data_IF_823940716971
#
_entry.id   IF_823940716971
#
_cell.length_a   1.000
_cell.length_b   1.000
_cell.length_c   1.000
_cell.angle_alpha   90.00
_cell.angle_beta   90.00
_cell.angle_gamma   90.00
#
_symmetry.space_group_name_H-M   'P 1'
#
loop_
_entity.id
_entity.type
_entity.pdbx_description
1 polymer ?
#
# COMPACT_ATOMS: atom_id res chain seq x y z
N UNK A 1 23.10 -11.66 11.17
CA UNK A 1 22.44 -10.17 10.69
C UNK A 1 22.17 -10.42 8.82
N UNK A 2 22.77 -10.88 7.78
CA UNK A 2 23.28 -11.07 6.68
C UNK A 2 22.28 -12.00 6.25
N UNK A 3 21.96 -13.39 6.79
CA UNK A 3 21.12 -14.26 6.16
C UNK A 3 19.83 -13.96 6.59
N UNK A 4 19.26 -12.95 7.17
CA UNK A 4 17.58 -12.50 7.26
C UNK A 4 17.59 -11.55 6.18
N UNK A 5 18.78 -11.02 5.74
CA UNK A 5 19.01 -10.00 4.70
C UNK A 5 18.62 -10.75 3.34
N UNK A 6 19.36 -11.66 3.05
CA UNK A 6 19.24 -12.48 1.68
C UNK A 6 17.88 -13.28 2.03
N UNK A 7 17.42 -14.07 2.88
CA UNK A 7 16.08 -14.53 2.94
C UNK A 7 15.00 -13.76 2.65
N UNK A 8 15.33 -12.06 2.95
CA UNK A 8 14.19 -11.23 2.99
C UNK A 8 14.39 -10.84 1.23
N UNK A 9 15.12 -10.80 0.71
CA UNK A 9 15.68 -9.98 -0.55
C UNK A 9 15.23 -11.04 -1.81
N UNK A 10 15.24 -12.45 -1.47
CA UNK A 10 14.79 -13.61 -2.19
C UNK A 10 12.98 -13.90 -1.90
N UNK A 11 12.37 -12.69 -1.40
CA UNK A 11 10.95 -13.39 -1.06
C UNK A 11 10.02 -12.95 -2.45
N UNK A 12 9.12 -13.28 -3.25
CA UNK A 12 8.76 -12.76 -4.35
C UNK A 12 7.67 -12.17 -3.80
N UNK A 13 7.80 -10.95 -5.09
CA UNK A 13 6.96 -9.88 -4.63
C UNK A 13 5.12 -10.57 -5.07
N UNK A 14 4.05 -9.81 -3.81
CA UNK A 14 3.02 -9.65 -4.33
C UNK A 14 2.54 -9.70 -5.67
N UNK A 15 1.48 -11.04 -5.87
CA UNK A 15 1.68 -10.81 -7.54
C UNK A 15 0.29 -10.06 -7.87
N UNK A 16 0.11 -9.18 -9.15
CA UNK A 16 -0.92 -8.31 -9.25
C UNK A 16 -1.66 -8.88 -10.17
N UNK A 17 -1.88 -10.18 -10.19
CA UNK A 17 -3.22 -10.89 -10.51
C UNK A 17 -4.05 -10.79 -9.37
N UNK A 18 -4.60 -10.72 -8.38
CA UNK A 18 -5.40 -10.77 -7.18
C UNK A 18 -6.68 -10.00 -7.11
N UNK A 19 -7.22 -10.36 -6.05
CA UNK A 19 -8.57 -9.68 -6.04
C UNK A 19 -8.43 -8.37 -5.23
N UNK A 20 -7.79 -8.51 -4.62
CA UNK A 20 -7.04 -7.34 -3.48
C UNK A 20 -6.13 -6.00 -4.54
N UNK A 21 -5.19 -6.47 -5.43
CA UNK A 21 -4.63 -5.92 -6.33
C UNK A 21 -5.63 -5.03 -7.08
N UNK A 22 -6.64 -6.05 -7.67
CA UNK A 22 -7.64 -5.68 -8.61
C UNK A 22 -8.71 -3.98 -7.76
N UNK A 23 -8.85 -4.89 -6.81
CA UNK A 23 -9.80 -3.27 -6.22
C UNK A 23 -9.02 -2.50 -5.35
N UNK A 24 -8.04 -2.25 -5.35
CA UNK A 24 -6.75 -1.10 -4.97
C UNK A 24 -6.86 -0.16 -6.45
N UNK A 25 -6.61 -1.13 -7.77
CA UNK A 25 -6.58 -0.14 -8.47
C UNK A 25 -8.25 0.54 -8.81
N UNK A 26 -9.12 -0.45 -8.91
CA UNK A 26 -10.54 -0.04 -8.98
C UNK A 26 -11.18 1.58 -8.32
N UNK A 27 -10.96 0.87 -7.11
CA UNK A 27 -11.26 1.80 -5.81
C UNK A 27 -10.23 3.03 -5.69
N UNK A 28 -8.97 2.97 -5.89
CA UNK A 28 -8.24 4.23 -6.23
C UNK A 28 -8.41 5.14 -7.09
N UNK A 29 -8.39 4.75 -8.35
CA UNK A 29 -8.85 5.13 -9.45
C UNK A 29 -10.66 5.79 -9.59
N UNK A 30 -11.86 5.39 -8.38
CA UNK A 30 -12.48 6.42 -8.39
C UNK A 30 -12.59 7.35 -7.49
N UNK A 31 -11.68 7.25 -6.61
CA UNK A 31 -11.63 8.20 -5.45
C UNK A 31 -10.70 9.27 -6.35
N UNK A 32 -9.50 8.73 -6.53
CA UNK A 32 -8.75 9.93 -7.67
C UNK A 32 -8.80 9.70 -8.69
N UNK A 33 -9.02 9.92 -9.81
CA UNK A 33 -9.18 9.72 -11.20
C UNK A 33 -8.31 10.25 -12.24
N UNK A 34 -7.42 11.24 -11.83
CA UNK A 34 -6.20 11.05 -12.27
C UNK A 34 -4.90 9.95 -12.35
N UNK A 35 -5.28 9.47 -11.12
CA UNK A 35 -4.00 8.58 -10.50
C UNK A 35 -4.34 7.34 -11.72
N UNK A 36 -2.74 6.95 -11.82
CA UNK A 36 -2.67 6.13 -12.82
C UNK A 36 -1.97 5.06 -12.11
N UNK A 37 -2.55 3.90 -11.72
CA UNK A 37 -1.93 2.26 -10.91
C UNK A 37 -0.64 2.46 -11.48
N UNK A 38 0.59 1.97 -10.71
CA UNK A 38 1.73 1.38 -11.26
C UNK A 38 2.46 0.81 -10.15
N UNK A 39 2.83 -0.64 -10.28
CA UNK A 39 3.26 -1.56 -9.69
C UNK A 39 4.82 -1.05 -9.26
N UNK A 40 5.22 -0.48 -7.55
CA UNK A 40 6.20 -0.29 -7.25
C UNK A 40 6.91 -0.93 -6.22
N UNK A 41 8.22 -0.76 -6.45
CA UNK A 41 8.44 -1.72 -4.71
C UNK A 41 8.45 -0.74 -3.45
N UNK A 42 7.75 -1.02 -2.53
CA UNK A 42 7.46 -0.15 -1.68
C UNK A 42 8.03 -0.28 -0.57
N UNK A 43 9.28 1.19 -0.16
CA UNK A 43 9.99 1.51 0.52
C UNK A 43 10.48 1.01 1.88
N UNK A 44 8.99 1.19 2.34
CA UNK A 44 9.02 1.06 4.15
C UNK A 44 9.23 -0.80 4.47
N UNK A 45 9.52 -0.65 5.41
CA UNK A 45 9.80 -2.00 6.23
C UNK A 45 8.33 -1.85 7.17
N UNK A 46 7.42 -3.00 6.13
CA UNK A 46 5.82 -3.18 7.09
C UNK A 46 6.31 -4.61 7.45
N UNK A 47 4.92 -4.82 8.23
CA UNK A 47 4.26 -6.16 8.94
C UNK A 47 4.13 -7.04 7.60
N UNK A 48 3.94 -6.61 6.21
CA UNK A 48 4.11 -7.63 4.90
C UNK A 48 5.13 -8.58 4.89
N UNK A 49 6.16 -8.63 5.61
CA UNK A 49 7.17 -9.82 5.28
C UNK A 49 6.64 -10.96 5.90
N UNK A 50 6.34 -11.09 7.21
CA UNK A 50 5.91 -12.84 7.83
C UNK A 50 4.82 -13.04 6.81
N UNK A 51 3.57 -11.88 6.18
CA UNK A 51 2.43 -12.35 5.80
C UNK A 51 3.03 -13.21 4.39
N UNK A 52 3.84 -11.94 3.68
CA UNK A 52 4.27 -13.19 2.57
C UNK A 52 5.19 -14.13 2.38
N UNK A 53 5.66 -14.23 3.49
CA UNK A 53 6.26 -15.77 3.97
C UNK A 53 5.08 -16.98 3.96
N UNK A 54 4.15 -16.72 4.46
CA UNK A 54 2.75 -17.07 4.56
C UNK A 54 2.02 -17.72 3.29
N UNK A 55 2.36 -16.71 1.81
CA UNK A 55 1.67 -16.86 0.37
C UNK A 55 0.81 -15.80 0.68
N UNK A 56 0.66 -15.37 1.90
CA UNK A 56 -0.37 -13.85 2.15
C UNK A 56 -0.42 -13.22 1.09
N UNK A 57 -0.56 -12.53 0.21
CA UNK A 57 -0.35 -11.50 -0.89
C UNK A 57 -1.13 -10.32 0.22
N UNK A 58 0.19 -9.00 -0.48
CA UNK A 58 -0.08 -7.83 0.45
C UNK A 58 1.10 -6.68 -0.27
N UNK A 59 0.58 -5.90 -0.44
CA UNK A 59 0.54 -4.22 -1.55
C UNK A 59 0.77 -3.46 -0.31
N UNK A 60 1.84 -2.29 -0.14
CA UNK A 60 2.08 -1.38 0.65
C UNK A 60 1.29 -0.17 -0.51
N UNK A 61 0.80 0.45 0.25
CA UNK A 61 0.29 1.87 -0.38
C UNK A 61 0.20 2.54 0.56
N UNK A 62 0.33 4.01 -0.39
CA UNK A 62 0.15 5.31 0.65
C UNK A 62 -1.76 5.88 0.45
N UNK A 63 -2.06 5.75 0.97
CA UNK A 63 -3.68 5.96 0.64
C UNK A 63 -4.15 6.69 0.63
N UNK A 64 -3.74 7.76 0.14
CA UNK A 64 -4.09 9.24 -0.13
C UNK A 64 -2.44 9.65 -0.97
N UNK A 65 -2.99 11.03 -1.71
CA UNK A 65 -2.00 11.67 -2.30
C UNK A 65 -1.18 12.55 -1.50
N UNK A 66 0.15 12.21 -1.71
CA UNK A 66 1.19 12.98 -0.85
C UNK A 66 2.01 13.59 -1.70
N UNK A 67 2.54 14.71 -1.77
CA UNK A 67 3.88 15.33 -2.14
C UNK A 67 5.25 14.78 -1.95
N UNK A 68 6.06 15.11 -2.60
CA UNK A 68 7.72 14.78 -2.31
C UNK A 68 7.99 15.21 -0.65
N UNK A 69 7.22 16.59 -0.64
CA UNK A 69 8.12 17.27 0.57
C UNK A 69 7.43 16.88 1.97
N UNK A 70 6.32 16.73 1.51
CA UNK A 70 5.79 15.63 2.84
C UNK A 70 6.29 14.27 3.34
N UNK A 71 6.37 13.48 2.06
CA UNK A 71 7.00 11.90 1.92
C UNK A 71 8.76 12.23 2.80
N UNK A 72 9.52 13.41 2.67
CA UNK A 72 10.68 14.02 3.32
C UNK A 72 10.67 14.02 4.62
N UNK A 73 9.62 14.15 5.40
CA UNK A 73 9.23 14.67 6.97
C UNK A 73 8.43 13.11 7.69
N UNK A 74 8.82 11.97 6.73
CA UNK A 74 8.18 10.49 7.24
C UNK A 74 9.10 10.16 8.31
N UNK A 75 8.72 9.68 9.36
CA UNK A 75 9.35 10.01 10.72
C UNK A 75 10.38 10.87 11.35
N UNK A 76 9.60 12.12 11.25
CA UNK A 76 10.04 13.41 11.74
C UNK A 76 9.32 13.81 12.43
N UNK A 77 9.26 14.86 13.44
CA UNK A 77 8.50 16.03 13.75
C UNK A 77 7.59 16.71 13.13
N UNK A 78 7.62 16.56 12.13
CA UNK A 78 6.71 17.09 11.19
C UNK A 78 6.10 16.29 10.15
N UNK A 79 6.18 14.99 10.51
CA UNK A 79 5.51 14.00 9.60
C UNK A 79 4.11 14.50 10.09
N UNK A 80 2.77 14.38 8.71
CA UNK A 80 1.43 15.18 8.72
C UNK A 80 0.99 14.85 7.98
N UNK A 81 -0.27 14.76 7.47
CA UNK A 81 -1.33 14.50 6.83
C UNK A 81 -2.87 15.79 6.89
N UNK A 82 -3.07 16.14 5.30
CA UNK A 82 -4.75 16.35 5.84
C UNK A 82 -5.93 15.89 6.46
N UNK A 83 -6.47 16.18 7.28
CA UNK A 83 -7.63 16.05 7.93
C UNK A 83 -8.61 14.85 6.20
N UNK A 84 -8.67 16.03 5.26
CA UNK A 84 -9.68 15.22 4.01
C UNK A 84 -8.63 14.56 3.72
N UNK A 85 -7.44 14.09 3.42
CA UNK A 85 -6.83 13.03 2.44
C UNK A 85 -6.87 11.91 4.07
N UNK A 86 -6.67 12.48 4.83
CA UNK A 86 -7.20 10.93 6.33
C UNK A 86 -8.74 10.08 5.75
N UNK A 87 -9.48 11.19 5.23
CA UNK A 87 -10.59 10.43 5.31
C UNK A 87 -10.85 10.03 3.99
N UNK A 88 -10.56 10.74 2.98
CA UNK A 88 -11.02 9.68 1.27
C UNK A 88 -10.16 8.58 1.68
N UNK A 89 -8.55 8.82 1.93
CA UNK A 89 -7.44 7.16 2.06
C UNK A 89 -8.41 6.12 3.43
N UNK A 90 -9.21 6.61 4.20
CA UNK A 90 -9.74 5.47 5.06
C UNK A 90 -11.29 4.51 4.26
N UNK A 91 -11.98 5.68 3.56
CA UNK A 91 -13.25 5.63 2.48
C UNK A 91 -12.46 4.65 1.39
N UNK A 92 -11.48 4.53 0.92
CA UNK A 92 -11.31 4.18 -0.23
C UNK A 92 -10.66 2.85 -0.09
N UNK A 93 -9.81 2.96 1.03
CA UNK A 93 -9.64 1.34 1.66
C UNK A 93 -10.61 0.84 2.72
N UNK A 94 -11.76 1.10 3.12
CA UNK A 94 -13.30 0.67 3.41
C UNK A 94 -14.24 0.06 2.22
N UNK A 95 -13.91 0.42 1.27
CA UNK A 95 -14.55 0.27 0.00
C UNK A 95 -13.83 -1.17 -0.73
N UNK A 96 -12.58 -0.73 -0.26
CA UNK A 96 -11.56 -1.87 -1.09
C UNK A 96 -11.61 -3.25 -0.15
N UNK A 97 -11.90 -3.52 0.98
CA UNK A 97 -12.20 -4.45 1.99
C UNK A 97 -13.61 -4.83 2.07
N UNK A 98 -14.63 -3.82 1.63
CA UNK A 98 -16.05 -4.00 1.51
C UNK A 98 -16.24 -5.04 -0.02
N UNK A 99 -15.71 -4.39 -0.76
CA UNK A 99 -15.42 -5.20 -2.46
C UNK A 99 -14.51 -6.94 -2.13
N UNK A 100 -13.63 -7.09 -1.40
CA UNK A 100 -12.73 -8.05 -1.74
C UNK A 100 -13.50 -8.94 -0.30
N UNK A 101 -13.83 -8.59 0.62
CA UNK A 101 -14.64 -9.31 1.99
C UNK A 101 -16.21 -9.90 1.23
N UNK A 102 -16.83 -9.14 0.35
CA UNK A 102 -18.15 -9.70 0.15
C UNK A 102 -18.07 -11.31 -1.13
N UNK A 103 -16.72 -11.09 -1.21
CA UNK A 103 -16.66 -12.56 -1.90
C UNK A 103 -15.90 -13.65 -1.82
#
# INVERSE_FOLDING_TARGET
>A
MLKRFEERARLRPSRTGTDLYRSLITQGGAEWPTAKPTPALFEAGTDAYPWRQRGIPVYGVYPYPVSRSELTTMHGNGERISVKRLEEGTDMLSRVLREVAAR
#
